data_IF_943130358417
#
_entry.id   IF_943130358417
#
_cell.length_a   1.000
_cell.length_b   1.000
_cell.length_c   1.000
_cell.angle_alpha   90.00
_cell.angle_beta   90.00
_cell.angle_gamma   90.00
#
_symmetry.space_group_name_H-M   'P 1'
#
loop_
_entity.id
_entity.type
_entity.pdbx_description
1 polymer ?
2 non-polymer ?
3 non-polymer ?
4 non-polymer ?
5 non-polymer ?
6 water ?
#
# COMPACT_ATOMS: atom_id res chain seq x y z
N UNK A 15 -17.72 -15.67 16.35
CA UNK A 15 -17.18 -14.73 15.33
C UNK A 15 -16.17 -13.75 15.93
N UNK A 16 -16.54 -13.13 17.04
CA UNK A 16 -15.67 -12.17 17.73
C UNK A 16 -14.39 -12.87 18.18
N UNK A 17 -14.51 -14.10 18.70
CA UNK A 17 -13.33 -14.90 19.04
C UNK A 17 -12.43 -15.20 17.85
N UNK A 18 -13.02 -15.57 16.70
CA UNK A 18 -12.22 -15.76 15.46
C UNK A 18 -11.51 -14.48 15.03
N UNK A 19 -12.22 -13.36 15.07
CA UNK A 19 -11.62 -12.08 14.68
C UNK A 19 -10.45 -11.73 15.61
N UNK A 20 -10.67 -11.89 16.92
CA UNK A 20 -9.61 -11.64 17.93
C UNK A 20 -8.39 -12.51 17.68
N UNK A 21 -8.62 -13.77 17.31
CA UNK A 21 -7.53 -14.69 17.01
C UNK A 21 -6.71 -14.23 15.80
N UNK A 22 -7.38 -13.80 14.74
CA UNK A 22 -6.68 -13.28 13.56
C UNK A 22 -5.87 -12.04 13.92
N UNK A 23 -6.46 -11.19 14.76
CA UNK A 23 -5.82 -9.93 15.16
C UNK A 23 -4.64 -10.13 16.13
N UNK A 24 -4.42 -11.36 16.60
CA UNK A 24 -3.16 -11.70 17.32
C UNK A 24 -1.95 -11.45 16.41
N UNK A 25 -2.16 -11.48 15.09
CA UNK A 25 -1.10 -11.23 14.12
C UNK A 25 -1.08 -9.80 13.59
N UNK A 26 -1.74 -8.87 14.30
CA UNK A 26 -1.81 -7.47 13.88
C UNK A 26 -0.45 -6.85 13.57
N UNK A 27 0.58 -7.22 14.33
CA UNK A 27 1.91 -6.62 14.17
C UNK A 27 2.86 -7.52 13.35
N UNK A 28 2.30 -8.49 12.64
CA UNK A 28 3.08 -9.48 11.93
C UNK A 28 2.83 -9.44 10.43
N UNK A 29 3.90 -9.66 9.68
CA UNK A 29 3.78 -9.84 8.24
C UNK A 29 2.96 -11.07 8.00
N UNK A 30 2.00 -11.01 7.10
CA UNK A 30 1.17 -12.18 6.80
C UNK A 30 -0.02 -12.44 7.70
N UNK A 31 -0.45 -11.44 8.45
CA UNK A 31 -1.79 -11.45 9.03
C UNK A 31 -2.78 -11.80 7.90
N UNK A 32 -3.73 -12.68 8.16
CA UNK A 32 -4.62 -13.13 7.10
C UNK A 32 -5.78 -12.16 6.97
N UNK A 33 -5.60 -11.15 6.12
CA UNK A 33 -6.58 -10.10 5.94
C UNK A 33 -7.85 -10.60 5.26
N UNK A 34 -7.73 -11.67 4.49
CA UNK A 34 -8.93 -12.32 3.91
C UNK A 34 -9.84 -12.84 5.01
N UNK A 35 -9.25 -13.48 6.02
CA UNK A 35 -10.04 -13.90 7.17
C UNK A 35 -10.61 -12.72 7.95
N UNK A 36 -9.82 -11.66 8.13
CA UNK A 36 -10.33 -10.45 8.77
C UNK A 36 -11.56 -9.90 8.03
N UNK A 37 -11.51 -9.89 6.70
CA UNK A 37 -12.67 -9.44 5.90
C UNK A 37 -13.91 -10.30 6.18
N UNK A 38 -13.72 -11.61 6.23
CA UNK A 38 -14.79 -12.53 6.50
C UNK A 38 -15.42 -12.32 7.86
N UNK A 39 -14.57 -12.16 8.89
CA UNK A 39 -15.08 -12.07 10.27
C UNK A 39 -15.55 -10.66 10.66
N UNK A 40 -15.27 -9.65 9.82
CA UNK A 40 -15.74 -8.29 10.04
C UNK A 40 -16.91 -7.88 9.12
N UNK A 41 -17.59 -8.87 8.55
CA UNK A 41 -18.64 -8.69 7.54
C UNK A 41 -18.25 -7.70 6.42
N UNK A 42 -17.11 -8.05 5.83
CA UNK A 42 -16.54 -7.37 4.69
C UNK A 42 -16.25 -5.89 4.91
N UNK A 43 -15.72 -5.61 6.11
CA UNK A 43 -15.23 -4.29 6.46
C UNK A 43 -13.76 -4.41 6.93
N UNK A 44 -12.90 -5.02 6.10
CA UNK A 44 -11.50 -5.21 6.54
C UNK A 44 -10.75 -3.90 6.77
N UNK A 45 -11.05 -2.86 6.00
CA UNK A 45 -10.30 -1.61 6.13
C UNK A 45 -10.67 -0.90 7.43
N UNK A 46 -11.96 -0.74 7.68
CA UNK A 46 -12.40 -0.13 8.95
C UNK A 46 -11.89 -0.95 10.14
N UNK A 47 -12.06 -2.26 10.06
CA UNK A 47 -11.66 -3.16 11.15
C UNK A 47 -10.15 -3.07 11.43
N UNK A 48 -9.34 -3.23 10.40
CA UNK A 48 -7.88 -3.22 10.60
C UNK A 48 -7.34 -1.83 10.99
N UNK A 49 -7.91 -0.76 10.43
CA UNK A 49 -7.49 0.59 10.81
C UNK A 49 -7.84 0.92 12.25
N UNK A 50 -9.01 0.49 12.72
CA UNK A 50 -9.38 0.70 14.12
C UNK A 50 -8.37 -0.07 15.00
N UNK A 51 -8.10 -1.32 14.65
CA UNK A 51 -7.14 -2.15 15.39
C UNK A 51 -5.76 -1.48 15.45
N UNK A 52 -5.29 -1.00 14.29
CA UNK A 52 -3.95 -0.37 14.20
C UNK A 52 -3.90 0.90 15.05
N UNK A 53 -4.95 1.71 14.94
CA UNK A 53 -4.97 2.97 15.67
C UNK A 53 -5.09 2.76 17.19
N UNK A 54 -5.83 1.74 17.60
CA UNK A 54 -5.87 1.35 19.00
C UNK A 54 -4.48 0.87 19.49
N UNK A 55 -3.89 -0.02 18.70
CA UNK A 55 -2.60 -0.63 19.00
C UNK A 55 -1.48 0.39 19.21
N UNK A 56 -1.44 1.40 18.34
CA UNK A 56 -0.41 2.42 18.40
C UNK A 56 -0.80 3.62 19.26
N UNK A 57 -1.95 3.55 19.95
CA UNK A 57 -2.45 4.65 20.78
C UNK A 57 -2.62 5.94 19.95
N UNK A 58 -2.85 5.82 18.65
CA UNK A 58 -2.97 6.99 17.75
C UNK A 58 -4.22 7.82 18.04
N UNK A 59 -5.33 7.18 18.44
CA UNK A 59 -6.53 7.92 18.82
C UNK A 59 -6.26 8.79 20.04
N UNK A 60 -5.57 8.24 21.05
CA UNK A 60 -5.20 9.00 22.23
C UNK A 60 -4.18 10.11 21.92
N UNK A 61 -3.13 9.77 21.20
CA UNK A 61 -2.05 10.71 20.90
C UNK A 61 -2.50 11.93 20.11
N UNK A 62 -3.36 11.68 19.13
CA UNK A 62 -3.83 12.70 18.18
C UNK A 62 -5.24 13.16 18.48
N UNK A 63 -5.77 12.67 19.60
CA UNK A 63 -7.01 13.14 20.19
C UNK A 63 -8.15 13.02 19.18
N UNK A 64 -8.32 11.81 18.66
CA UNK A 64 -9.32 11.47 17.66
C UNK A 64 -10.36 10.64 18.36
N UNK A 65 -11.61 11.05 18.31
CA UNK A 65 -12.66 10.26 18.96
C UNK A 65 -12.87 9.01 18.13
N UNK A 66 -13.30 7.93 18.79
CA UNK A 66 -13.66 6.69 18.07
C UNK A 66 -14.77 6.95 17.07
N UNK A 67 -15.72 7.82 17.44
CA UNK A 67 -16.83 8.18 16.55
C UNK A 67 -16.34 8.81 15.25
N UNK A 68 -15.45 9.79 15.35
CA UNK A 68 -14.93 10.47 14.18
C UNK A 68 -14.11 9.48 13.34
N UNK A 69 -13.27 8.70 14.00
CA UNK A 69 -12.42 7.79 13.28
C UNK A 69 -13.23 6.71 12.52
N UNK A 70 -14.20 6.09 13.19
CA UNK A 70 -14.98 5.04 12.55
C UNK A 70 -15.91 5.60 11.47
N UNK A 71 -16.38 6.85 11.65
CA UNK A 71 -17.19 7.55 10.63
C UNK A 71 -16.36 7.80 9.36
N UNK A 72 -15.14 8.34 9.54
CA UNK A 72 -14.25 8.52 8.42
C UNK A 72 -13.92 7.20 7.75
N UNK A 73 -13.48 6.22 8.54
CA UNK A 73 -13.08 4.95 7.96
C UNK A 73 -14.17 4.22 7.19
N UNK A 74 -15.38 4.21 7.73
CA UNK A 74 -16.49 3.59 7.02
C UNK A 74 -16.81 4.30 5.70
N UNK A 75 -16.73 5.63 5.69
CA UNK A 75 -16.93 6.42 4.48
C UNK A 75 -15.81 6.18 3.46
N UNK A 76 -14.58 6.15 3.94
CA UNK A 76 -13.42 5.81 3.11
C UNK A 76 -13.61 4.43 2.47
N UNK A 77 -13.99 3.45 3.29
CA UNK A 77 -14.14 2.08 2.82
C UNK A 77 -15.25 1.98 1.76
N UNK A 78 -16.34 2.75 1.97
CA UNK A 78 -17.46 2.82 1.03
C UNK A 78 -17.05 3.41 -0.33
N UNK A 79 -15.93 4.16 -0.36
CA UNK A 79 -15.40 4.77 -1.59
C UNK A 79 -14.36 3.92 -2.31
N UNK A 80 -14.04 2.75 -1.76
CA UNK A 80 -13.41 1.68 -2.52
C UNK A 80 -14.51 0.90 -3.20
N UNK A 81 -14.32 0.57 -4.47
CA UNK A 81 -15.35 -0.08 -5.28
C UNK A 81 -15.35 -1.59 -4.95
N UNK A 82 -16.46 -2.12 -4.45
CA UNK A 82 -16.55 -3.56 -4.15
C UNK A 82 -16.59 -4.47 -5.38
N UNK A 83 -16.94 -3.91 -6.53
CA UNK A 83 -17.01 -4.65 -7.78
C UNK A 83 -15.71 -4.68 -8.60
N UNK A 84 -14.64 -4.05 -8.13
CA UNK A 84 -13.32 -4.25 -8.74
C UNK A 84 -12.60 -5.38 -8.00
N UNK A 85 -11.95 -6.25 -8.77
CA UNK A 85 -11.45 -7.51 -8.19
C UNK A 85 -10.26 -7.36 -7.24
N UNK A 86 -9.39 -6.38 -7.51
CA UNK A 86 -8.17 -6.17 -6.71
C UNK A 86 -8.19 -4.87 -5.91
N UNK A 87 -8.43 -3.75 -6.58
CA UNK A 87 -8.29 -2.42 -5.96
C UNK A 87 -9.54 -2.03 -5.17
N UNK A 88 -9.93 -2.92 -4.27
CA UNK A 88 -11.06 -2.75 -3.38
C UNK A 88 -10.51 -2.58 -1.96
N UNK A 89 -11.39 -2.48 -0.96
CA UNK A 89 -10.88 -2.12 0.38
C UNK A 89 -10.05 -3.22 1.07
N UNK A 90 -10.14 -4.46 0.58
CA UNK A 90 -9.28 -5.55 1.08
C UNK A 90 -7.81 -5.24 0.77
N UNK A 91 -7.55 -4.76 -0.43
CA UNK A 91 -6.19 -4.35 -0.81
C UNK A 91 -5.70 -3.20 0.08
N UNK A 92 -6.56 -2.20 0.29
CA UNK A 92 -6.22 -1.07 1.14
C UNK A 92 -5.89 -1.52 2.57
N UNK A 93 -6.72 -2.43 3.11
CA UNK A 93 -6.53 -2.97 4.44
C UNK A 93 -5.17 -3.70 4.52
N UNK A 94 -4.86 -4.47 3.49
CA UNK A 94 -3.60 -5.20 3.43
C UNK A 94 -2.39 -4.23 3.43
N UNK A 95 -2.47 -3.20 2.60
CA UNK A 95 -1.37 -2.23 2.48
C UNK A 95 -1.20 -1.43 3.78
N UNK A 96 -2.31 -1.07 4.42
CA UNK A 96 -2.23 -0.40 5.69
C UNK A 96 -1.60 -1.27 6.76
N UNK A 97 -2.05 -2.51 6.88
CA UNK A 97 -1.50 -3.41 7.91
C UNK A 97 0.00 -3.71 7.61
N UNK A 98 0.33 -3.85 6.33
CA UNK A 98 1.74 -4.11 5.94
C UNK A 98 2.63 -2.88 6.26
N UNK A 99 2.09 -1.68 6.05
CA UNK A 99 2.81 -0.45 6.39
C UNK A 99 3.00 -0.36 7.91
N UNK A 100 1.96 -0.69 8.66
CA UNK A 100 2.03 -0.76 10.11
C UNK A 100 3.16 -1.70 10.60
N UNK A 101 3.32 -2.86 9.93
CA UNK A 101 4.40 -3.79 10.23
C UNK A 101 5.80 -3.20 9.91
N UNK A 102 5.91 -2.63 8.72
CA UNK A 102 7.18 -2.02 8.30
C UNK A 102 7.64 -0.86 9.22
N UNK A 103 6.70 -0.09 9.72
CA UNK A 103 7.06 1.03 10.62
C UNK A 103 7.72 0.56 11.92
N UNK A 104 7.40 -0.65 12.34
CA UNK A 104 7.98 -1.26 13.54
C UNK A 104 9.19 -2.18 13.28
N UNK A 105 9.80 -2.14 12.10
CA UNK A 105 10.98 -2.94 11.84
C UNK A 105 12.05 -2.45 12.82
N UNK A 106 12.70 -3.38 13.54
CA UNK A 106 13.71 -3.01 14.57
C UNK A 106 14.82 -2.05 14.14
N UNK A 107 15.31 -2.20 12.90
CA UNK A 107 16.29 -1.26 12.36
C UNK A 107 15.80 0.19 12.26
N UNK A 108 14.49 0.44 12.36
CA UNK A 108 13.91 1.79 12.34
C UNK A 108 13.42 2.24 13.72
N UNK A 109 13.90 1.59 14.78
CA UNK A 109 13.50 1.90 16.16
C UNK A 109 13.75 3.38 16.50
N UNK A 110 12.67 4.09 16.84
CA UNK A 110 12.73 5.49 17.27
C UNK A 110 13.17 6.45 16.17
N UNK A 111 13.15 6.02 14.91
CA UNK A 111 13.57 6.85 13.78
C UNK A 111 12.45 7.82 13.42
N UNK A 112 11.21 7.31 13.32
CA UNK A 112 10.09 8.12 12.85
C UNK A 112 9.26 8.70 13.97
N UNK A 113 8.75 9.91 13.73
CA UNK A 113 7.95 10.62 14.69
C UNK A 113 6.54 10.03 14.69
N UNK A 114 5.76 10.38 15.71
CA UNK A 114 4.36 10.02 15.77
C UNK A 114 3.60 10.51 14.55
N UNK A 115 3.91 11.75 14.13
CA UNK A 115 3.23 12.34 12.95
C UNK A 115 3.54 11.54 11.66
N UNK A 116 4.80 11.15 11.51
CA UNK A 116 5.23 10.33 10.37
C UNK A 116 4.53 8.97 10.34
N UNK A 117 4.41 8.34 11.52
CA UNK A 117 3.69 7.08 11.69
C UNK A 117 2.23 7.22 11.27
N UNK A 118 1.56 8.23 11.83
CA UNK A 118 0.17 8.56 11.47
C UNK A 118 0.01 8.76 9.95
N UNK A 119 0.90 9.57 9.37
CA UNK A 119 0.85 9.92 7.96
C UNK A 119 0.99 8.68 7.08
N UNK A 120 1.94 7.82 7.43
CA UNK A 120 2.21 6.62 6.61
C UNK A 120 1.04 5.66 6.61
N UNK A 121 0.45 5.46 7.78
CA UNK A 121 -0.67 4.50 7.90
C UNK A 121 -1.90 5.06 7.18
N UNK A 122 -2.16 6.36 7.37
CA UNK A 122 -3.24 7.02 6.65
C UNK A 122 -3.04 6.97 5.14
N UNK A 123 -1.83 7.29 4.67
CA UNK A 123 -1.50 7.21 3.25
C UNK A 123 -1.81 5.83 2.71
N UNK A 124 -1.36 4.80 3.41
CA UNK A 124 -1.63 3.41 3.02
C UNK A 124 -3.16 3.17 2.93
N UNK A 125 -3.92 3.65 3.88
CA UNK A 125 -5.36 3.39 3.88
C UNK A 125 -6.08 4.02 2.70
N UNK A 126 -5.67 5.22 2.33
CA UNK A 126 -6.33 6.00 1.27
C UNK A 126 -5.72 5.78 -0.12
N UNK A 127 -4.61 5.07 -0.23
CA UNK A 127 -3.76 5.19 -1.40
C UNK A 127 -4.36 4.69 -2.71
N UNK A 128 -5.43 3.89 -2.66
CA UNK A 128 -6.14 3.47 -3.88
C UNK A 128 -7.63 3.77 -3.85
N UNK A 129 -8.06 4.76 -3.04
CA UNK A 129 -9.49 4.96 -2.85
C UNK A 129 -10.12 5.41 -4.18
N UNK A 130 -11.33 4.91 -4.46
CA UNK A 130 -12.08 5.27 -5.66
C UNK A 130 -11.35 4.88 -6.94
N UNK A 131 -10.65 3.77 -6.88
CA UNK A 131 -9.93 3.22 -8.03
C UNK A 131 -10.96 2.63 -9.00
N UNK A 132 -10.87 2.96 -10.29
CA UNK A 132 -11.83 2.44 -11.26
C UNK A 132 -11.55 1.04 -11.80
N UNK A 133 -10.42 0.43 -11.41
CA UNK A 133 -10.03 -0.88 -11.87
C UNK A 133 -9.38 -0.91 -13.26
N UNK A 134 -8.85 0.22 -13.68
CA UNK A 134 -8.02 0.32 -14.89
C UNK A 134 -6.76 1.10 -14.57
N UNK A 135 -5.77 0.98 -15.45
CA UNK A 135 -4.47 1.61 -15.22
C UNK A 135 -4.39 3.06 -15.63
N UNK A 136 -3.34 3.73 -15.18
CA UNK A 136 -3.04 5.09 -15.67
C UNK A 136 -2.91 5.14 -17.20
N UNK A 137 -2.25 4.15 -17.78
CA UNK A 137 -2.07 4.13 -19.23
C UNK A 137 -3.43 4.06 -19.93
N UNK A 138 -4.34 3.25 -19.38
CA UNK A 138 -5.70 3.21 -19.94
C UNK A 138 -6.40 4.57 -19.86
N UNK A 139 -6.29 5.24 -18.73
CA UNK A 139 -6.98 6.54 -18.54
C UNK A 139 -6.39 7.58 -19.50
N UNK A 140 -5.07 7.52 -19.70
CA UNK A 140 -4.39 8.45 -20.61
C UNK A 140 -4.82 8.20 -22.04
N UNK A 141 -4.75 6.93 -22.46
CA UNK A 141 -5.05 6.59 -23.85
C UNK A 141 -6.54 6.69 -24.24
N UNK A 142 -7.44 6.72 -23.25
CA UNK A 142 -8.86 6.94 -23.49
C UNK A 142 -9.31 8.39 -23.25
N UNK A 143 -8.36 9.30 -23.02
CA UNK A 143 -8.63 10.71 -22.83
C UNK A 143 -9.63 10.96 -21.70
N UNK A 144 -9.45 10.23 -20.59
CA UNK A 144 -10.29 10.33 -19.38
C UNK A 144 -10.27 11.77 -18.87
N UNK A 145 -11.39 12.20 -18.31
CA UNK A 145 -11.43 13.45 -17.52
C UNK A 145 -10.36 13.50 -16.48
N UNK A 146 -10.08 12.38 -15.81
CA UNK A 146 -9.03 12.38 -14.77
C UNK A 146 -7.67 12.64 -15.40
N UNK A 147 -7.39 12.02 -16.54
CA UNK A 147 -6.10 12.27 -17.23
C UNK A 147 -5.98 13.72 -17.66
N UNK A 148 -7.08 14.30 -18.14
CA UNK A 148 -7.13 15.74 -18.47
C UNK A 148 -6.85 16.63 -17.24
N UNK A 149 -7.55 16.36 -16.15
CA UNK A 149 -7.40 17.13 -14.92
C UNK A 149 -5.95 17.17 -14.44
N UNK A 150 -5.26 16.03 -14.49
CA UNK A 150 -3.92 15.90 -13.94
C UNK A 150 -2.80 15.83 -14.98
N UNK A 151 -3.09 16.25 -16.21
CA UNK A 151 -2.14 16.26 -17.30
C UNK A 151 -1.34 14.97 -17.42
N UNK A 152 -2.05 13.84 -17.36
CA UNK A 152 -1.43 12.50 -17.50
C UNK A 152 -0.39 12.15 -16.41
N UNK A 153 -0.30 12.95 -15.35
CA UNK A 153 0.78 12.82 -14.35
C UNK A 153 0.19 12.16 -13.12
N UNK A 154 0.70 10.98 -12.75
CA UNK A 154 0.20 10.22 -11.59
C UNK A 154 -1.33 10.31 -11.45
N UNK A 155 -2.02 9.92 -12.52
CA UNK A 155 -3.43 10.30 -12.69
C UNK A 155 -4.25 9.68 -11.56
N UNK A 156 -4.19 8.36 -11.42
CA UNK A 156 -4.93 7.68 -10.36
C UNK A 156 -4.54 8.16 -8.97
N UNK A 157 -3.22 8.28 -8.75
CA UNK A 157 -2.67 8.60 -7.44
C UNK A 157 -3.10 9.99 -6.98
N UNK A 158 -3.09 10.95 -7.90
CA UNK A 158 -3.71 12.27 -7.65
C UNK A 158 -5.18 12.18 -7.28
N UNK A 159 -5.89 11.33 -8.00
CA UNK A 159 -7.30 11.12 -7.72
C UNK A 159 -7.55 10.49 -6.36
N UNK A 160 -6.73 9.51 -5.98
CA UNK A 160 -6.87 8.87 -4.66
C UNK A 160 -6.69 9.91 -3.54
N UNK A 161 -5.68 10.77 -3.69
CA UNK A 161 -5.42 11.86 -2.75
C UNK A 161 -6.61 12.81 -2.69
N UNK A 162 -7.14 13.17 -3.86
CA UNK A 162 -8.26 14.10 -3.91
C UNK A 162 -9.45 13.57 -3.12
N UNK A 163 -9.78 12.30 -3.34
CA UNK A 163 -10.93 11.70 -2.66
C UNK A 163 -10.64 11.49 -1.17
N UNK A 164 -9.49 10.95 -0.84
CA UNK A 164 -9.18 10.64 0.56
C UNK A 164 -9.16 11.90 1.40
N UNK A 165 -8.61 12.99 0.87
CA UNK A 165 -8.59 14.26 1.59
C UNK A 165 -9.95 14.88 1.66
N UNK A 166 -10.73 14.84 0.58
CA UNK A 166 -12.04 15.53 0.58
C UNK A 166 -12.98 14.88 1.58
N UNK A 167 -12.86 13.59 1.76
CA UNK A 167 -13.72 12.88 2.75
C UNK A 167 -13.51 13.38 4.19
N UNK A 168 -12.34 13.93 4.47
CA UNK A 168 -12.08 14.56 5.79
C UNK A 168 -13.02 15.72 6.11
N UNK A 169 -13.56 16.38 5.07
CA UNK A 169 -14.49 17.50 5.21
C UNK A 169 -15.95 17.12 5.42
N UNK A 170 -16.27 15.83 5.34
CA UNK A 170 -17.64 15.36 5.63
C UNK A 170 -17.92 15.44 7.13
N UNK A 171 -19.20 15.48 7.48
CA UNK A 171 -19.62 15.68 8.87
C UNK A 171 -19.02 14.57 9.76
N UNK A 172 -18.37 15.00 10.84
CA UNK A 172 -17.74 14.10 11.83
C UNK A 172 -16.66 13.20 11.24
N UNK A 173 -15.97 13.69 10.21
CA UNK A 173 -14.93 12.92 9.53
C UNK A 173 -13.51 13.45 9.65
N UNK A 174 -13.31 14.64 10.22
CA UNK A 174 -11.95 15.23 10.23
C UNK A 174 -11.13 14.64 11.38
N UNK A 175 -10.52 13.50 11.09
CA UNK A 175 -9.68 12.81 12.07
C UNK A 175 -8.42 13.62 12.47
N UNK A 176 -8.08 14.66 11.71
CA UNK A 176 -6.89 15.52 12.02
C UNK A 176 -7.19 16.83 12.69
N UNK A 177 -8.42 17.04 13.15
CA UNK A 177 -8.87 18.31 13.72
C UNK A 177 -8.06 18.80 14.93
N UNK A 178 -7.44 17.88 15.68
CA UNK A 178 -6.70 18.27 16.90
C UNK A 178 -5.18 18.24 16.72
N UNK A 179 -4.72 17.96 15.50
CA UNK A 179 -3.31 18.21 15.13
C UNK A 179 -3.07 19.71 15.16
N UNK A 180 -1.83 20.10 15.43
CA UNK A 180 -1.45 21.50 15.31
C UNK A 180 -1.50 21.90 13.83
N UNK A 181 -1.54 23.20 13.58
CA UNK A 181 -1.60 23.72 12.20
C UNK A 181 -0.40 23.24 11.39
N UNK A 182 0.79 23.32 11.98
CA UNK A 182 1.99 22.86 11.31
C UNK A 182 1.96 21.36 11.09
N UNK A 183 1.43 20.61 12.06
CA UNK A 183 1.31 19.17 11.89
C UNK A 183 0.34 18.79 10.78
N UNK A 184 -0.78 19.51 10.68
CA UNK A 184 -1.71 19.31 9.58
C UNK A 184 -1.06 19.57 8.20
N UNK A 185 -0.35 20.69 8.09
CA UNK A 185 0.36 21.00 6.85
C UNK A 185 1.42 19.95 6.49
N UNK A 186 2.22 19.56 7.49
CA UNK A 186 3.30 18.59 7.26
C UNK A 186 2.73 17.20 6.95
N UNK A 187 1.71 16.79 7.68
CA UNK A 187 1.08 15.49 7.37
C UNK A 187 0.49 15.49 5.96
N UNK A 188 -0.15 16.58 5.54
CA UNK A 188 -0.69 16.65 4.18
C UNK A 188 0.40 16.41 3.16
N UNK A 189 1.53 17.13 3.31
CA UNK A 189 2.66 17.00 2.38
C UNK A 189 3.17 15.56 2.39
N UNK A 190 3.35 14.98 3.59
CA UNK A 190 3.86 13.61 3.71
C UNK A 190 2.93 12.54 3.10
N UNK A 191 1.64 12.68 3.34
CA UNK A 191 0.65 11.76 2.74
C UNK A 191 0.69 11.86 1.23
N UNK A 192 0.73 13.07 0.70
CA UNK A 192 0.88 13.27 -0.73
C UNK A 192 2.12 12.54 -1.24
N UNK A 193 3.25 12.77 -0.58
CA UNK A 193 4.48 12.13 -1.00
C UNK A 193 4.35 10.61 -1.06
N UNK A 194 3.72 10.03 -0.06
CA UNK A 194 3.66 8.56 0.05
C UNK A 194 2.66 7.98 -0.94
N UNK A 195 1.53 8.66 -1.16
CA UNK A 195 0.55 8.14 -2.15
C UNK A 195 1.13 8.29 -3.57
N UNK A 196 1.73 9.42 -3.86
CA UNK A 196 2.35 9.60 -5.19
C UNK A 196 3.49 8.59 -5.41
N UNK A 197 4.16 8.15 -4.34
CA UNK A 197 5.22 7.15 -4.46
C UNK A 197 4.68 5.77 -4.84
N UNK A 198 3.36 5.59 -4.87
CA UNK A 198 2.78 4.34 -5.37
C UNK A 198 2.58 4.34 -6.89
N UNK A 199 2.76 5.49 -7.54
CA UNK A 199 2.75 5.60 -9.01
C UNK A 199 3.94 4.81 -9.56
N UNK A 200 3.66 3.76 -10.31
CA UNK A 200 4.75 2.95 -10.87
C UNK A 200 5.74 3.70 -11.76
N UNK A 201 5.29 4.81 -12.37
CA UNK A 201 6.20 5.65 -13.14
C UNK A 201 7.35 6.24 -12.32
N UNK A 202 7.18 6.28 -10.99
CA UNK A 202 8.20 6.79 -10.06
C UNK A 202 9.11 5.69 -9.51
N UNK A 203 8.84 4.45 -9.88
CA UNK A 203 9.54 3.32 -9.28
C UNK A 203 11.06 3.37 -9.44
N UNK A 204 11.53 3.61 -10.65
CA UNK A 204 12.97 3.61 -10.89
C UNK A 204 13.66 4.71 -10.10
N UNK A 205 13.04 5.87 -10.00
CA UNK A 205 13.59 7.00 -9.24
C UNK A 205 13.67 6.69 -7.76
N UNK A 206 12.58 6.19 -7.23
CA UNK A 206 12.50 5.79 -5.82
C UNK A 206 13.55 4.76 -5.49
N UNK A 207 13.69 3.74 -6.33
CA UNK A 207 14.69 2.69 -6.11
C UNK A 207 16.11 3.21 -6.22
N UNK A 208 16.37 4.11 -7.17
CA UNK A 208 17.69 4.71 -7.26
C UNK A 208 18.05 5.44 -5.97
N UNK A 209 17.10 6.18 -5.43
CA UNK A 209 17.31 6.92 -4.16
C UNK A 209 17.48 5.95 -2.99
N UNK A 210 16.69 4.88 -2.95
CA UNK A 210 16.85 3.86 -1.90
C UNK A 210 18.25 3.22 -1.95
N UNK A 211 18.74 2.91 -3.16
CA UNK A 211 20.06 2.33 -3.35
C UNK A 211 21.12 3.30 -2.87
N UNK A 212 20.95 4.59 -3.18
CA UNK A 212 21.86 5.63 -2.69
C UNK A 212 21.91 5.66 -1.15
N UNK A 213 20.75 5.55 -0.52
CA UNK A 213 20.68 5.52 0.94
C UNK A 213 21.38 4.30 1.53
N UNK A 214 21.24 3.14 0.87
CA UNK A 214 21.94 1.93 1.30
C UNK A 214 23.46 2.10 1.17
N UNK A 215 23.89 2.63 0.04
CA UNK A 215 25.32 2.84 -0.23
C UNK A 215 25.97 3.84 0.72
N UNK A 216 25.18 4.76 1.28
CA UNK A 216 25.68 5.79 2.21
C UNK A 216 25.07 5.66 3.62
N UNK A 217 24.61 4.47 4.00
CA UNK A 217 23.84 4.36 5.23
C UNK A 217 24.70 4.57 6.48
N UNK A 218 24.11 5.22 7.47
CA UNK A 218 24.72 5.45 8.78
C UNK A 218 23.87 4.66 9.78
N UNK A 219 24.54 3.99 10.73
CA UNK A 219 23.90 3.08 11.67
C UNK A 219 24.50 3.30 13.07
N UNK A 220 23.65 3.26 14.10
CA UNK A 220 24.10 3.35 15.51
C UNK A 220 24.81 2.06 15.93
N UNK A 221 25.40 2.11 17.12
CA UNK A 221 25.97 0.93 17.78
C UNK A 221 24.96 -0.22 17.93
N UNK A 222 23.69 0.12 18.16
CA UNK A 222 22.60 -0.86 18.32
C UNK A 222 22.02 -1.46 17.02
N UNK A 223 22.53 -1.03 15.85
CA UNK A 223 22.04 -1.53 14.56
C UNK A 223 20.85 -0.78 13.99
N UNK A 224 20.60 0.44 14.49
CA UNK A 224 19.47 1.28 14.09
C UNK A 224 19.90 2.33 13.05
N UNK A 225 19.07 2.52 12.02
CA UNK A 225 19.36 3.45 10.93
C UNK A 225 19.37 4.91 11.44
N UNK A 226 20.34 5.71 10.99
CA UNK A 226 20.41 7.15 11.29
C UNK A 226 19.87 7.94 10.11
N UNK A 227 18.76 8.64 10.30
CA UNK A 227 18.06 9.42 9.24
C UNK A 227 17.91 10.86 9.70
N UNK A 228 19.08 11.50 9.78
CA UNK A 228 19.24 12.94 10.05
C UNK A 228 18.23 13.87 9.35
N UNK A 229 18.43 14.11 8.05
CA UNK A 229 17.71 15.16 7.34
C UNK A 229 16.36 14.66 6.82
N UNK A 230 15.43 15.60 6.65
CA UNK A 230 14.04 15.33 6.26
C UNK A 230 13.92 14.65 4.90
N UNK A 231 14.81 14.97 3.96
CA UNK A 231 14.82 14.31 2.65
C UNK A 231 15.05 12.81 2.79
N UNK A 232 16.03 12.40 3.58
CA UNK A 232 16.26 10.96 3.83
C UNK A 232 15.05 10.28 4.46
N UNK A 233 14.42 10.99 5.41
CA UNK A 233 13.27 10.44 6.12
C UNK A 233 12.10 10.18 5.19
N UNK A 234 11.76 11.16 4.38
CA UNK A 234 10.64 11.03 3.46
C UNK A 234 10.97 10.06 2.32
N UNK A 235 12.24 9.96 1.94
CA UNK A 235 12.63 8.99 0.93
C UNK A 235 12.44 7.57 1.44
N UNK A 236 12.83 7.31 2.70
CA UNK A 236 12.52 6.01 3.29
C UNK A 236 11.01 5.74 3.40
N UNK A 237 10.22 6.72 3.84
CA UNK A 237 8.77 6.54 3.98
C UNK A 237 8.08 6.32 2.65
N UNK A 238 8.49 7.07 1.62
CA UNK A 238 7.98 6.85 0.26
C UNK A 238 8.24 5.40 -0.18
N UNK A 239 9.49 4.95 0.00
CA UNK A 239 9.84 3.58 -0.38
C UNK A 239 9.11 2.54 0.45
N UNK A 240 8.86 2.85 1.71
CA UNK A 240 8.18 1.93 2.61
C UNK A 240 6.75 1.66 2.13
N UNK A 241 6.02 2.72 1.83
CA UNK A 241 4.65 2.54 1.34
C UNK A 241 4.62 1.86 -0.04
N UNK A 242 5.58 2.17 -0.90
CA UNK A 242 5.70 1.51 -2.18
C UNK A 242 6.00 0.01 -2.00
N UNK A 243 6.88 -0.32 -1.06
CA UNK A 243 7.16 -1.72 -0.71
C UNK A 243 5.92 -2.44 -0.22
N UNK A 244 5.14 -1.78 0.64
CA UNK A 244 3.89 -2.38 1.13
C UNK A 244 2.90 -2.61 0.00
N UNK A 245 2.84 -1.66 -0.93
CA UNK A 245 1.95 -1.77 -2.08
C UNK A 245 2.34 -2.98 -2.95
N UNK A 246 3.65 -3.22 -3.03
CA UNK A 246 4.24 -4.26 -3.84
C UNK A 246 4.57 -5.47 -2.98
N UNK A 247 3.81 -5.73 -1.91
CA UNK A 247 4.19 -6.76 -0.97
C UNK A 247 3.53 -8.12 -1.24
N UNK A 248 2.58 -8.21 -2.17
CA UNK A 248 1.83 -9.48 -2.30
C UNK A 248 2.75 -10.70 -2.51
N UNK A 249 3.79 -10.56 -3.37
CA UNK A 249 4.63 -11.74 -3.63
C UNK A 249 5.54 -12.11 -2.45
N UNK A 250 5.61 -11.25 -1.43
CA UNK A 250 6.40 -11.52 -0.24
C UNK A 250 5.62 -12.20 0.88
N UNK A 251 4.35 -12.46 0.66
CA UNK A 251 3.49 -13.12 1.63
C UNK A 251 3.50 -14.61 1.42
N UNK A 252 3.07 -15.34 2.45
CA UNK A 252 2.95 -16.79 2.37
C UNK A 252 2.19 -17.17 1.11
N UNK A 253 2.64 -18.22 0.44
CA UNK A 253 2.10 -18.62 -0.88
C UNK A 253 0.57 -18.72 -0.96
N UNK A 254 -0.07 -19.25 0.07
CA UNK A 254 -1.53 -19.41 0.04
C UNK A 254 -2.23 -18.04 -0.03
N UNK A 255 -1.59 -17.00 0.52
CA UNK A 255 -2.12 -15.64 0.45
C UNK A 255 -1.74 -14.98 -0.87
N UNK A 256 -0.48 -15.10 -1.29
CA UNK A 256 -0.04 -14.56 -2.56
C UNK A 256 -0.91 -15.07 -3.73
N UNK A 257 -1.24 -16.36 -3.74
CA UNK A 257 -2.06 -16.92 -4.83
C UNK A 257 -3.44 -16.25 -4.91
N UNK A 258 -4.03 -15.92 -3.77
CA UNK A 258 -5.31 -15.20 -3.76
C UNK A 258 -5.16 -13.80 -4.36
N UNK A 259 -4.09 -13.08 -4.00
CA UNK A 259 -3.80 -11.77 -4.62
C UNK A 259 -3.59 -11.87 -6.13
N UNK A 260 -2.88 -12.90 -6.58
CA UNK A 260 -2.61 -13.08 -8.01
C UNK A 260 -3.93 -13.34 -8.76
N UNK A 261 -4.80 -14.17 -8.18
CA UNK A 261 -6.12 -14.42 -8.77
C UNK A 261 -6.88 -13.10 -8.97
N UNK A 262 -6.79 -12.21 -7.98
CA UNK A 262 -7.52 -10.95 -8.02
C UNK A 262 -6.96 -9.97 -9.03
N UNK A 263 -5.63 -9.80 -9.06
CA UNK A 263 -5.03 -8.86 -10.02
C UNK A 263 -5.24 -9.38 -11.46
N UNK A 264 -5.15 -10.68 -11.71
CA UNK A 264 -5.35 -11.17 -13.07
C UNK A 264 -6.81 -10.98 -13.50
N UNK A 265 -7.76 -11.13 -12.56
CA UNK A 265 -9.14 -10.81 -12.88
C UNK A 265 -9.31 -9.34 -13.27
N UNK A 266 -8.65 -8.44 -12.53
CA UNK A 266 -8.74 -7.03 -12.87
C UNK A 266 -8.04 -6.72 -14.21
N UNK A 267 -6.87 -7.34 -14.46
CA UNK A 267 -6.12 -7.15 -15.73
C UNK A 267 -6.94 -7.62 -16.94
N UNK A 268 -7.51 -8.81 -16.82
CA UNK A 268 -8.25 -9.41 -17.93
C UNK A 268 -9.47 -8.57 -18.25
N UNK A 269 -10.14 -8.07 -17.21
CA UNK A 269 -11.23 -7.13 -17.42
C UNK A 269 -10.80 -5.83 -18.13
N UNK A 270 -9.69 -5.21 -17.72
CA UNK A 270 -9.18 -4.08 -18.50
C UNK A 270 -8.89 -4.45 -19.97
N UNK A 271 -8.23 -5.59 -20.17
CA UNK A 271 -7.89 -6.06 -21.51
C UNK A 271 -9.10 -6.26 -22.42
N UNK A 272 -10.18 -6.72 -21.80
CA UNK A 272 -11.47 -6.84 -22.51
C UNK A 272 -12.02 -5.47 -22.92
N UNK A 273 -11.86 -4.46 -22.07
CA UNK A 273 -12.29 -3.07 -22.43
C UNK A 273 -11.45 -2.51 -23.56
N UNK A 274 -10.14 -2.73 -23.50
CA UNK A 274 -9.21 -2.34 -24.57
C UNK A 274 -9.57 -3.01 -25.90
N UNK A 275 -9.81 -4.32 -25.86
CA UNK A 275 -10.22 -5.06 -27.07
C UNK A 275 -11.54 -4.51 -27.64
N UNK A 276 -12.50 -4.20 -26.78
CA UNK A 276 -13.82 -3.72 -27.25
C UNK A 276 -13.77 -2.27 -27.79
N UNK A 277 -12.79 -1.49 -27.34
CA UNK A 277 -12.53 -0.14 -27.87
C UNK A 277 -11.62 -0.16 -29.12
N UNK A 278 -11.17 -1.34 -29.53
CA UNK A 278 -10.26 -1.46 -30.68
C UNK A 278 -8.85 -0.99 -30.36
N UNK A 279 -8.49 -0.99 -29.07
CA UNK A 279 -7.16 -0.55 -28.62
C UNK A 279 -6.22 -1.74 -28.59
N UNK A 280 -4.92 -1.46 -28.60
CA UNK A 280 -3.90 -2.47 -28.32
C UNK A 280 -4.09 -2.91 -26.86
N UNK A 281 -4.11 -4.23 -26.65
CA UNK A 281 -4.32 -4.82 -25.32
C UNK A 281 -3.03 -4.69 -24.52
N UNK A 282 -3.16 -4.27 -23.26
CA UNK A 282 -1.98 -3.95 -22.42
C UNK A 282 -1.23 -5.25 -22.09
N UNK A 283 0.07 -5.14 -21.70
CA UNK A 283 0.80 -6.37 -21.36
C UNK A 283 0.12 -7.13 -20.21
N UNK A 284 0.01 -8.46 -20.35
CA UNK A 284 -0.58 -9.34 -19.34
C UNK A 284 -2.12 -9.28 -19.23
N UNK A 285 -2.79 -8.56 -20.13
CA UNK A 285 -4.24 -8.29 -20.02
C UNK A 285 -5.10 -9.07 -21.02
N UNK A 286 -4.46 -9.81 -21.93
CA UNK A 286 -5.17 -10.62 -22.93
C UNK A 286 -5.36 -12.02 -22.37
N UNK A 287 -6.57 -12.32 -21.91
CA UNK A 287 -6.92 -13.58 -21.25
C UNK A 287 -6.81 -14.82 -22.16
N UNK A 288 -6.87 -14.61 -23.47
CA UNK A 288 -6.70 -15.69 -24.43
C UNK A 288 -5.23 -16.09 -24.64
N UNK A 289 -4.28 -15.24 -24.21
CA UNK A 289 -2.85 -15.52 -24.39
C UNK A 289 -1.96 -15.34 -23.14
N UNK A 290 -2.47 -14.64 -22.13
CA UNK A 290 -1.65 -14.28 -20.96
C UNK A 290 -1.36 -15.51 -20.08
N UNK A 291 -0.10 -15.65 -19.69
CA UNK A 291 0.31 -16.61 -18.65
C UNK A 291 0.34 -15.89 -17.31
N UNK A 292 -0.50 -16.32 -16.37
CA UNK A 292 -0.51 -15.76 -15.04
C UNK A 292 0.86 -15.93 -14.35
N UNK A 293 1.45 -17.10 -14.56
CA UNK A 293 2.70 -17.47 -13.88
C UNK A 293 3.88 -16.67 -14.46
N UNK A 294 3.97 -16.58 -15.79
CA UNK A 294 5.05 -15.78 -16.42
C UNK A 294 4.96 -14.32 -16.01
N UNK A 295 3.74 -13.79 -15.94
CA UNK A 295 3.51 -12.40 -15.53
C UNK A 295 4.03 -12.14 -14.12
N UNK A 296 3.76 -13.06 -13.20
CA UNK A 296 4.25 -12.94 -11.82
C UNK A 296 5.77 -13.01 -11.75
N UNK A 297 6.38 -13.95 -12.47
CA UNK A 297 7.86 -14.08 -12.41
C UNK A 297 8.51 -12.79 -12.96
N UNK A 298 8.00 -12.28 -14.08
CA UNK A 298 8.52 -11.05 -14.65
C UNK A 298 8.37 -9.86 -13.69
N UNK A 299 7.20 -9.77 -13.07
CA UNK A 299 6.88 -8.73 -12.07
C UNK A 299 7.91 -8.77 -10.95
N UNK A 300 8.16 -9.96 -10.43
CA UNK A 300 9.11 -10.12 -9.34
C UNK A 300 10.52 -9.79 -9.82
N UNK A 301 10.92 -10.34 -10.96
CA UNK A 301 12.31 -10.15 -11.39
C UNK A 301 12.63 -8.71 -11.72
N UNK A 302 11.70 -8.03 -12.37
CA UNK A 302 11.98 -6.68 -12.83
C UNK A 302 11.62 -5.54 -11.86
N UNK A 303 10.70 -5.80 -10.95
CA UNK A 303 10.18 -4.76 -10.06
C UNK A 303 10.29 -5.12 -8.57
N UNK A 304 9.68 -6.21 -8.15
CA UNK A 304 9.50 -6.46 -6.74
C UNK A 304 10.82 -6.86 -6.06
N UNK A 305 11.58 -7.74 -6.70
CA UNK A 305 12.81 -8.24 -6.08
C UNK A 305 13.91 -7.17 -6.00
N UNK A 306 14.12 -6.37 -7.07
CA UNK A 306 15.09 -5.27 -6.92
C UNK A 306 14.75 -4.33 -5.76
N UNK A 307 13.47 -4.00 -5.63
CA UNK A 307 13.02 -3.12 -4.56
C UNK A 307 13.22 -3.76 -3.18
N UNK A 308 12.69 -4.97 -3.00
CA UNK A 308 12.71 -5.63 -1.68
C UNK A 308 14.11 -6.06 -1.27
N UNK A 309 14.98 -6.46 -2.22
CA UNK A 309 16.39 -6.73 -1.88
C UNK A 309 17.09 -5.47 -1.37
N UNK A 310 16.78 -4.32 -1.98
CA UNK A 310 17.39 -3.06 -1.55
C UNK A 310 16.84 -2.63 -0.17
N UNK A 311 15.53 -2.77 0.02
CA UNK A 311 14.94 -2.55 1.34
C UNK A 311 15.56 -3.46 2.37
N UNK A 312 15.69 -4.74 2.03
CA UNK A 312 16.31 -5.71 2.95
C UNK A 312 17.72 -5.29 3.35
N UNK A 313 18.48 -4.75 2.40
CA UNK A 313 19.81 -4.28 2.70
C UNK A 313 19.80 -3.07 3.63
N UNK A 314 18.88 -2.14 3.40
CA UNK A 314 18.71 -0.96 4.27
C UNK A 314 18.48 -1.38 5.73
N UNK A 315 17.61 -2.36 5.95
CA UNK A 315 17.18 -2.75 7.30
C UNK A 315 17.77 -4.07 7.79
N UNK A 316 18.89 -4.49 7.19
CA UNK A 316 19.41 -5.82 7.46
C UNK A 316 19.68 -6.03 8.94
N UNK A 317 19.35 -7.21 9.49
CA UNK A 317 18.83 -8.42 8.84
C UNK A 317 17.30 -8.57 8.93
N UNK A 318 16.59 -7.49 9.20
CA UNK A 318 15.17 -7.59 9.61
C UNK A 318 14.20 -8.08 8.55
N UNK A 319 14.54 -7.93 7.26
CA UNK A 319 13.66 -8.35 6.17
C UNK A 319 14.08 -9.70 5.57
N UNK A 320 14.97 -10.41 6.25
CA UNK A 320 15.51 -11.65 5.72
C UNK A 320 14.43 -12.69 5.36
N UNK A 321 13.46 -12.91 6.24
CA UNK A 321 12.41 -13.92 5.99
C UNK A 321 11.46 -13.46 4.90
N UNK A 322 11.22 -12.14 4.85
CA UNK A 322 10.40 -11.55 3.79
C UNK A 322 11.05 -11.77 2.42
N UNK A 323 12.34 -11.47 2.32
CA UNK A 323 13.06 -11.63 1.06
C UNK A 323 13.16 -13.12 0.66
N UNK A 324 13.44 -14.00 1.62
CA UNK A 324 13.46 -15.45 1.34
C UNK A 324 12.12 -15.94 0.82
N UNK A 325 11.03 -15.51 1.46
CA UNK A 325 9.66 -15.87 1.00
C UNK A 325 9.43 -15.39 -0.45
N UNK A 326 9.83 -14.17 -0.77
CA UNK A 326 9.68 -13.64 -2.12
C UNK A 326 10.40 -14.53 -3.14
N UNK A 327 11.63 -14.93 -2.80
CA UNK A 327 12.47 -15.69 -3.72
C UNK A 327 11.87 -17.07 -3.89
N UNK A 328 11.41 -17.64 -2.79
CA UNK A 328 10.78 -18.96 -2.82
C UNK A 328 9.51 -18.95 -3.68
N UNK A 329 8.69 -17.93 -3.50
CA UNK A 329 7.44 -17.77 -4.26
C UNK A 329 7.70 -17.55 -5.74
N UNK A 330 8.73 -16.77 -6.06
CA UNK A 330 9.13 -16.57 -7.43
C UNK A 330 9.48 -17.87 -8.13
N UNK A 331 10.31 -18.69 -7.47
CA UNK A 331 10.73 -19.95 -8.03
C UNK A 331 9.58 -20.96 -8.11
N UNK A 332 8.65 -20.91 -7.14
CA UNK A 332 7.43 -21.74 -7.22
C UNK A 332 6.60 -21.32 -8.44
N UNK A 333 6.33 -20.03 -8.61
CA UNK A 333 5.57 -19.58 -9.79
C UNK A 333 6.28 -19.93 -11.10
N UNK A 334 7.60 -19.84 -11.11
CA UNK A 334 8.35 -20.14 -12.31
C UNK A 334 8.20 -21.62 -12.68
N UNK A 335 8.18 -22.48 -11.65
CA UNK A 335 8.00 -23.91 -11.86
C UNK A 335 6.61 -24.28 -12.40
N UNK A 336 5.63 -23.39 -12.19
CA UNK A 336 4.27 -23.58 -12.67
C UNK A 336 4.00 -23.01 -14.07
N UNK A 337 5.00 -22.40 -14.70
CA UNK A 337 4.83 -21.86 -16.06
C UNK A 337 4.45 -22.98 -17.06
N UNK A 338 3.43 -22.72 -17.94
CA UNK A 338 3.05 -23.67 -18.98
C UNK A 338 3.70 -23.37 -20.34
#
# INVERSE_FOLDING_TARGET
GAMGSISRFGVNTENEDHLAKELEDLNKWGLNIFNVAGYSHNRPLTCIMYAIFQERDLLKTFRISSDTFITYMMTLEDHYHSDVAYHNSLHAADVAQSTHVLLSTPALDAVFTDLEILAAIFAAAIHDVDHPGVSNQFLINTNSELALMYNDESVLENHHLAVGFKLLQEEHCDIFMNLTKKQRQTLRKMVIDMVLATDMSKHMSLLADLKTMVETKKVTSSGVLLLDNYTDRIQVLRNMVHCADLSNPTKSLELYRQWTDRIMEEFFQQGDKERERGMEISPMCDKHTASVEKSQVGFIDYIVHPLWETWADLVQPDAQDILDTLEDNRNWYQSMIPQS
#
